data_IF_911279866645
#
_entry.id   IF_911279866645
#
_cell.length_a   1.000
_cell.length_b   1.000
_cell.length_c   1.000
_cell.angle_alpha   90.00
_cell.angle_beta   90.00
_cell.angle_gamma   90.00
#
_symmetry.space_group_name_H-M   'P 1'
#
loop_
_entity.id
_entity.type
_entity.pdbx_description
1 polymer ?
#
# COMPACT_ATOMS: atom_id res chain seq x y z
N UNK A 1 -8.69 -12.31 -22.10
CA UNK A 1 -9.97 -11.54 -21.38
C UNK A 1 -10.65 -12.62 -20.51
N UNK A 2 -11.09 -13.59 -21.16
CA UNK A 2 -12.05 -14.51 -19.81
C UNK A 2 -10.91 -15.21 -19.09
N UNK A 3 -9.47 -15.65 -19.04
CA UNK A 3 -8.74 -15.75 -18.13
C UNK A 3 -8.65 -15.09 -16.71
N UNK A 4 -8.73 -13.70 -17.47
CA UNK A 4 -8.38 -12.92 -16.29
C UNK A 4 -9.41 -12.47 -15.43
N UNK A 5 -10.45 -12.07 -15.67
CA UNK A 5 -11.89 -12.34 -15.31
C UNK A 5 -11.55 -13.15 -14.39
N UNK A 6 -11.94 -14.16 -14.63
CA UNK A 6 -12.03 -15.69 -13.69
C UNK A 6 -11.10 -15.69 -12.45
N UNK A 7 -9.65 -15.44 -12.79
CA UNK A 7 -8.63 -15.48 -11.91
C UNK A 7 -8.95 -14.10 -11.06
N UNK A 8 -9.28 -13.01 -11.53
CA UNK A 8 -9.75 -11.89 -10.79
C UNK A 8 -10.82 -12.23 -9.38
N UNK A 9 -12.19 -13.13 -9.98
CA UNK A 9 -13.53 -13.49 -9.12
C UNK A 9 -12.27 -14.56 -8.11
N UNK A 10 -11.36 -15.49 -8.31
CA UNK A 10 -10.67 -16.48 -7.62
C UNK A 10 -10.48 -15.69 -6.77
N UNK A 11 -9.08 -14.70 -6.92
CA UNK A 11 -8.56 -13.31 -5.64
C UNK A 11 -9.69 -13.04 -5.23
N UNK A 12 -10.39 -12.13 -5.65
CA UNK A 12 -11.55 -11.34 -5.09
C UNK A 12 -12.09 -12.66 -3.40
N UNK A 13 -12.60 -14.05 -4.33
CA UNK A 13 -13.37 -14.66 -3.35
C UNK A 13 -12.40 -15.06 -2.22
N UNK A 14 -11.23 -15.64 -2.58
CA UNK A 14 -9.84 -16.08 -1.99
C UNK A 14 -10.04 -14.78 -1.06
N UNK A 15 -9.72 -13.70 -1.37
CA UNK A 15 -9.80 -12.86 -0.27
C UNK A 15 -10.41 -12.76 0.94
N UNK A 16 -11.90 -12.63 0.38
CA UNK A 16 -13.06 -12.64 1.42
C UNK A 16 -13.24 -13.64 2.33
N UNK A 17 -13.35 -15.30 1.83
CA UNK A 17 -13.25 -16.21 2.61
C UNK A 17 -12.11 -15.98 3.83
N UNK A 18 -11.17 -15.73 3.67
CA UNK A 18 -9.97 -15.04 4.68
C UNK A 18 -10.32 -14.14 5.59
N UNK A 19 -12.01 -14.27 6.35
CA UNK A 19 -12.22 -13.06 7.14
C UNK A 19 -10.91 -12.50 8.25
N UNK A 20 -10.47 -13.05 9.00
CA UNK A 20 -9.33 -12.68 9.80
C UNK A 20 -8.33 -11.50 9.12
N UNK A 21 -7.55 -11.81 7.86
CA UNK A 21 -7.16 -10.92 6.92
C UNK A 21 -7.88 -10.04 6.38
N UNK A 22 -9.04 -10.03 6.28
CA UNK A 22 -9.93 -9.37 5.73
C UNK A 22 -10.37 -8.24 6.44
N UNK A 23 -10.69 -8.80 7.96
CA UNK A 23 -11.02 -7.92 8.90
C UNK A 23 -9.85 -7.05 9.27
N UNK A 24 -8.83 -7.56 9.28
CA UNK A 24 -7.89 -7.26 10.24
C UNK A 24 -7.61 -5.65 8.77
N UNK A 25 -7.37 -6.18 7.16
CA UNK A 25 -7.03 -4.70 6.33
C UNK A 25 -7.75 -3.88 6.48
N UNK A 26 -9.51 -4.04 7.00
CA UNK A 26 -10.10 -3.05 6.94
C UNK A 26 -10.37 -2.10 8.05
N UNK A 27 -9.94 -3.44 9.29
CA UNK A 27 -10.11 -2.68 10.92
C UNK A 27 -9.19 -1.78 11.26
N UNK A 28 -8.14 -2.25 11.02
CA UNK A 28 -6.52 -1.92 11.52
C UNK A 28 -6.60 -0.30 11.40
N UNK A 29 -6.52 0.47 10.09
CA UNK A 29 -6.70 1.60 9.65
C UNK A 29 -7.54 2.60 10.04
N UNK A 30 -8.88 1.79 9.90
CA UNK A 30 -10.32 2.95 10.48
C UNK A 30 -9.82 3.01 12.20
N UNK A 31 -9.74 1.81 13.00
CA UNK A 31 -9.38 1.81 14.26
C UNK A 31 -7.69 2.93 14.81
N UNK A 32 -7.09 2.80 14.30
CA UNK A 32 -5.82 3.91 14.01
C UNK A 32 -6.25 5.56 13.66
N UNK A 33 -7.20 5.51 12.69
CA UNK A 33 -7.78 6.88 11.61
C UNK A 33 -8.22 7.52 12.94
N UNK A 34 -9.56 6.72 13.73
CA UNK A 34 -10.10 7.06 14.46
C UNK A 34 -9.56 7.22 16.40
N UNK A 35 -8.80 6.94 16.61
CA UNK A 35 -7.48 6.85 17.74
C UNK A 35 -6.81 7.91 17.71
N UNK A 36 -5.98 8.12 16.59
CA UNK A 36 -5.04 9.45 16.57
C UNK A 36 -5.72 10.27 15.90
N UNK A 37 -7.09 10.11 15.27
CA UNK A 37 -8.09 11.59 15.17
C UNK A 37 -8.82 12.25 16.29
N UNK A 38 -8.60 10.89 17.10
CA UNK A 38 -9.47 11.71 18.58
C UNK A 38 -8.39 12.32 19.55
N UNK A 39 -7.12 11.89 19.29
CA UNK A 39 -6.15 12.30 20.21
C UNK A 39 -5.67 13.65 19.81
N UNK A 40 -5.16 13.49 18.83
CA UNK A 40 -4.81 14.61 17.33
C UNK A 40 -6.33 15.96 17.32
N UNK A 41 -6.75 16.13 18.37
CA UNK A 41 -7.98 16.88 18.07
C UNK A 41 -7.66 18.63 17.39
N UNK A 42 -6.75 19.11 17.24
CA UNK A 42 -6.06 20.53 16.64
C UNK A 42 -5.76 20.27 15.37
N UNK A 43 -4.94 21.50 14.98
CA UNK A 43 -4.46 21.39 13.61
C UNK A 43 -2.67 20.88 13.56
N UNK A 44 -2.51 19.80 12.48
CA UNK A 44 -1.45 19.94 12.28
C UNK A 44 -0.41 21.02 10.74
N UNK A 45 0.74 21.30 11.33
CA UNK A 45 1.53 22.09 10.66
C UNK A 45 2.12 21.16 9.47
N UNK A 46 1.98 21.44 8.43
CA UNK A 46 2.89 20.96 7.50
C UNK A 46 3.61 21.83 6.31
N UNK A 47 5.00 22.26 6.47
CA UNK A 47 5.45 23.46 6.26
C UNK A 47 5.15 24.74 6.66
N UNK A 48 4.55 25.43 5.85
CA UNK A 48 4.19 26.72 6.43
C UNK A 48 2.11 26.69 6.75
N UNK A 49 1.79 25.91 6.12
CA UNK A 49 0.19 25.70 6.47
C UNK A 49 0.21 24.40 7.42
N UNK A 50 -1.02 25.15 8.18
CA UNK A 50 -1.94 24.50 9.17
C UNK A 50 -3.32 23.59 8.47
N UNK A 51 -3.36 22.39 8.66
CA UNK A 51 -4.52 21.58 8.09
C UNK A 51 -4.82 21.31 9.60
N UNK A 52 -6.51 20.96 9.08
CA UNK A 52 -7.15 19.42 10.35
C UNK A 52 -6.58 18.53 10.44
N UNK A 53 -5.98 17.95 11.71
CA UNK A 53 -5.43 16.86 11.93
C UNK A 53 -6.02 15.53 11.23
N UNK A 54 -7.30 15.65 11.13
CA UNK A 54 -7.99 14.27 10.75
C UNK A 54 -7.80 14.47 9.10
N UNK A 55 -8.00 15.29 8.62
CA UNK A 55 -7.21 15.48 6.94
C UNK A 55 -6.20 15.11 6.48
N UNK A 56 -5.20 15.53 7.61
CA UNK A 56 -3.22 14.96 7.46
C UNK A 56 -3.54 13.46 7.61
N UNK A 57 -4.49 12.91 9.06
CA UNK A 57 -4.23 11.40 9.03
C UNK A 57 -4.86 10.77 8.23
N UNK A 58 -5.79 11.20 7.51
CA UNK A 58 -6.95 10.48 6.42
C UNK A 58 -5.73 10.41 5.06
N UNK A 59 -5.56 11.39 4.93
CA UNK A 59 -4.05 11.08 4.03
C UNK A 59 -2.95 10.06 4.36
N UNK A 60 -2.71 10.42 5.51
CA UNK A 60 -1.67 9.18 6.51
C UNK A 60 -2.53 7.97 6.04
N UNK A 61 -3.37 7.23 6.37
CA UNK A 61 -4.08 6.18 5.94
C UNK A 61 -3.73 5.60 4.70
N UNK A 62 -4.25 6.29 3.82
CA UNK A 62 -4.20 6.36 2.35
C UNK A 62 -3.02 5.79 2.04
N UNK A 63 -2.00 6.16 2.34
CA UNK A 63 -0.85 5.78 2.03
C UNK A 63 -0.19 4.84 2.98
N UNK A 64 -0.59 4.13 4.65
CA UNK A 64 -0.43 3.21 4.97
C UNK A 64 -1.24 2.19 4.68
N UNK A 65 -2.65 2.14 3.80
CA UNK A 65 -3.21 1.40 3.17
C UNK A 65 -2.84 0.91 2.17
N UNK A 66 -2.08 1.50 1.01
CA UNK A 66 -1.36 1.75 0.14
C UNK A 66 -0.26 0.12 0.19
N UNK A 67 0.42 0.68 1.09
CA UNK A 67 1.85 -0.05 1.46
C UNK A 67 1.60 -1.42 2.06
N UNK A 68 -0.07 -1.27 2.72
CA UNK A 68 0.23 -2.63 3.69
C UNK A 68 -0.61 -3.83 2.63
N UNK A 69 -1.36 -3.08 2.00
CA UNK A 69 -2.23 -4.15 1.03
C UNK A 69 -1.40 -4.02 -0.33
N UNK A 70 -0.58 -3.22 -1.25
CA UNK A 70 0.04 -3.79 -2.51
C UNK A 70 1.75 -4.50 -1.92
N UNK A 71 2.08 -3.86 -0.77
CA UNK A 71 3.47 -4.38 -0.32
C UNK A 71 3.26 -5.33 0.50
N UNK A 72 2.38 -5.31 1.83
CA UNK A 72 2.67 -6.70 2.32
C UNK A 72 1.55 -7.81 2.59
N UNK A 73 0.28 -7.20 2.07
CA UNK A 73 -0.47 -8.24 1.34
C UNK A 73 0.35 -8.93 0.16
N UNK A 74 0.47 -8.31 -0.71
CA UNK A 74 0.95 -9.37 -2.27
C UNK A 74 2.30 -9.75 -1.15
N UNK A 75 3.24 -9.56 -1.09
CA UNK A 75 4.22 -10.45 -0.49
C UNK A 75 4.03 -11.26 0.42
N UNK A 76 3.22 -11.04 1.25
CA UNK A 76 3.14 -12.69 2.35
C UNK A 76 2.13 -13.78 1.12
N UNK A 77 1.10 -13.14 0.67
CA UNK A 77 0.32 -14.05 0.00
C UNK A 77 1.19 -14.89 -0.81
N UNK A 78 2.14 -13.97 -1.57
CA UNK A 78 2.61 -14.73 -2.75
C UNK A 78 3.85 -15.64 -1.84
N UNK A 79 4.35 -15.48 -1.09
CA UNK A 79 5.56 -16.28 0.08
C UNK A 79 4.66 -18.01 0.68
N UNK A 80 3.19 -17.75 0.74
CA UNK A 80 2.57 -18.64 1.07
C UNK A 80 2.13 -19.65 0.09
N UNK A 81 2.07 -19.08 -0.79
CA UNK A 81 0.98 -20.05 -1.91
C UNK A 81 2.49 -20.54 -2.76
N UNK A 82 3.77 -19.81 -2.89
CA UNK A 82 4.84 -20.71 -3.22
C UNK A 82 5.15 -21.72 -2.44
N UNK A 83 5.51 -21.88 -0.99
CA UNK A 83 5.58 -22.72 -0.02
C UNK A 83 4.29 -23.67 0.12
N UNK A 84 2.94 -23.62 -0.71
CA UNK A 84 2.41 -24.20 -0.49
C UNK A 84 2.30 -25.32 -1.81
N UNK A 85 3.28 -24.86 -2.94
CA UNK A 85 3.10 -25.11 -4.16
C UNK A 85 1.72 -25.13 -5.45
N UNK A 86 1.47 -24.13 -5.11
CA UNK A 86 -0.05 -23.40 -5.82
C UNK A 86 0.66 -22.50 -6.83
N UNK A 87 1.89 -21.52 -6.99
CA UNK A 87 2.44 -21.51 -7.75
C UNK A 87 3.47 -22.51 -8.75
N UNK A 88 3.45 -23.39 -8.59
CA UNK A 88 4.37 -24.79 -9.19
C UNK A 88 3.06 -24.79 -10.09
N UNK A 89 2.21 -25.53 -9.66
CA UNK A 89 1.03 -25.70 -10.24
C UNK A 89 -0.12 -25.03 -11.20
N UNK A 90 0.35 -23.42 -10.85
CA UNK A 90 -0.29 -22.72 -12.01
C UNK A 90 0.55 -22.67 -13.16
N UNK A 91 1.71 -22.55 -12.90
CA UNK A 91 2.44 -22.92 -13.96
C UNK A 91 2.53 -23.79 -15.04
N UNK A 92 1.98 -24.87 -14.05
CA UNK A 92 1.56 -26.46 -14.98
C UNK A 92 0.43 -25.93 -16.04
N UNK A 93 -0.33 -24.80 -15.57
CA UNK A 93 -1.17 -24.37 -16.46
C UNK A 93 -1.37 -23.56 -17.84
N UNK A 94 -2.74 -23.76 -18.69
CA UNK A 94 -2.56 -22.80 -19.80
C UNK A 94 -2.30 -20.84 -19.23
N UNK A 95 -2.40 -21.34 -17.87
CA UNK A 95 -2.53 -19.65 -17.68
C UNK A 95 -1.44 -18.79 -17.70
N UNK A 96 -1.15 -17.36 -18.49
CA UNK A 96 0.01 -16.82 -18.39
C UNK A 96 0.36 -15.95 -17.07
N UNK A 97 1.67 -16.26 -16.32
CA UNK A 97 2.22 -15.26 -15.26
C UNK A 97 1.88 -14.00 -15.37
N UNK A 98 1.37 -13.30 -16.53
CA UNK A 98 1.47 -12.06 -16.81
C UNK A 98 -0.10 -12.09 -16.30
N UNK A 99 -0.98 -12.56 -16.84
CA UNK A 99 -2.27 -12.65 -16.26
C UNK A 99 -2.89 -12.61 -15.10
N UNK A 100 -1.98 -14.10 -14.42
CA UNK A 100 -1.89 -14.30 -13.26
C UNK A 100 -1.57 -12.97 -12.18
N UNK A 101 -0.50 -12.30 -12.11
CA UNK A 101 0.18 -10.99 -11.60
C UNK A 101 -0.73 -9.92 -12.01
N UNK A 102 -1.24 -9.87 -12.90
CA UNK A 102 -2.37 -8.75 -13.45
C UNK A 102 -3.95 -9.16 -12.48
N UNK A 103 -4.15 -10.11 -12.18
CA UNK A 103 -5.23 -10.26 -11.59
C UNK A 103 -4.97 -10.01 -10.09
N UNK A 104 -3.82 -10.50 -9.43
CA UNK A 104 -3.83 -10.59 -8.33
C UNK A 104 -3.84 -8.75 -8.19
N UNK A 105 -2.90 -8.03 -8.71
CA UNK A 105 -3.04 -6.25 -8.53
C UNK A 105 -4.24 -6.54 -8.81
N UNK A 106 -5.25 -5.67 -9.78
CA UNK A 106 -6.48 -5.72 -10.13
C UNK A 106 -6.78 -5.96 -8.68
N UNK A 107 -7.16 -7.36 -8.15
CA UNK A 107 -7.71 -7.67 -7.10
C UNK A 107 -7.04 -6.81 -5.56
N UNK A 108 -5.64 -6.57 -5.33
CA UNK A 108 -5.45 -5.70 -4.91
C UNK A 108 -5.71 -3.95 -4.62
N UNK A 109 -6.07 -3.78 -5.74
CA UNK A 109 -6.52 -2.63 -6.28
C UNK A 109 -7.99 -2.21 -5.50
N UNK A 110 -8.42 -3.08 -6.03
CA UNK A 110 -10.27 -3.45 -5.75
C UNK A 110 -10.35 -3.16 -4.00
N UNK A 111 -9.85 -4.37 -3.57
CA UNK A 111 -9.66 -4.37 -1.91
C UNK A 111 -9.07 -2.68 -1.56
N UNK A 112 -8.26 -2.17 -2.22
CA UNK A 112 -7.90 -1.16 -1.16
C UNK A 112 -8.88 0.45 -2.18
N UNK A 113 -9.08 0.12 -2.82
CA UNK A 113 -10.40 1.16 -3.03
C UNK A 113 -11.57 1.24 -2.48
N UNK A 114 -12.02 0.15 -2.07
CA UNK A 114 -12.89 -0.58 -1.18
C UNK A 114 -13.15 0.08 0.42
N UNK A 115 -11.37 -0.17 0.58
CA UNK A 115 -11.12 0.08 1.85
C UNK A 115 -11.10 1.84 2.19
N UNK A 116 -10.72 2.66 0.67
CA UNK A 116 -10.43 3.96 0.96
C UNK A 116 -11.74 4.64 1.16
N UNK A 117 -12.96 4.06 0.33
CA UNK A 117 -14.53 4.24 -0.12
C UNK A 117 -14.93 4.64 1.68
N UNK A 118 -14.58 3.54 2.84
CA UNK A 118 -14.96 3.25 3.92
C UNK A 118 -14.37 3.94 4.48
N UNK A 119 -13.20 4.39 4.74
CA UNK A 119 -12.34 5.92 5.26
C UNK A 119 -12.76 6.97 4.97
N UNK A 120 -13.16 7.50 4.04
CA UNK A 120 -13.34 8.35 3.64
C UNK A 120 -14.55 8.81 4.00
N UNK A 121 -15.88 7.70 3.58
CA UNK A 121 -17.06 7.61 4.44
C UNK A 121 -17.21 8.08 6.72
N UNK A 122 -16.26 7.43 6.72
CA UNK A 122 -15.73 7.58 8.38
C UNK A 122 -15.25 8.98 8.65
N UNK A 123 -14.42 9.64 7.72
CA UNK A 123 -13.91 10.43 7.60
C UNK A 123 -14.88 11.67 7.49
N UNK A 124 -15.82 11.37 7.08
CA UNK A 124 -16.68 12.52 6.38
C UNK A 124 -17.93 12.70 7.95
N UNK A 125 -18.19 11.77 7.68
CA UNK A 125 -19.47 11.32 8.63
C UNK A 125 -19.01 11.57 10.24
N UNK A 126 -17.48 11.40 10.67
CA UNK A 126 -17.43 11.38 12.45
C UNK A 126 -16.09 13.01 12.33
N UNK A 127 -15.30 13.43 11.22
CA UNK A 127 -14.40 14.59 11.36
C UNK A 127 -14.93 15.41 10.43
N UNK A 128 -16.05 15.46 9.74
CA UNK A 128 -16.28 16.52 8.38
C UNK A 128 -15.10 16.50 7.39
N UNK A 129 -14.22 15.47 6.90
CA UNK A 129 -13.44 15.64 6.16
C UNK A 129 -13.51 16.16 5.08
N UNK A 130 -13.34 16.72 4.19
CA UNK A 130 -13.85 16.77 2.83
C UNK A 130 -13.28 15.96 1.81
N UNK A 131 -14.37 15.91 0.69
CA UNK A 131 -13.68 14.53 -0.18
C UNK A 131 -12.65 15.51 -1.12
N UNK A 132 -11.99 14.71 -2.16
CA UNK A 132 -10.95 15.09 -2.92
C UNK A 132 -11.56 15.74 -3.92
N UNK A 133 -10.45 17.19 -4.06
CA UNK A 133 -11.18 18.30 -5.09
C UNK A 133 -10.63 17.67 -6.25
N UNK A 134 -9.61 16.81 -6.68
CA UNK A 134 -9.59 16.17 -7.83
C UNK A 134 -9.03 14.17 -7.62
N UNK A 135 -10.53 13.95 -7.76
CA UNK A 135 -10.77 12.46 -7.82
C UNK A 135 -9.54 11.66 -9.34
N UNK A 136 -9.43 12.25 -10.17
CA UNK A 136 -8.65 11.59 -11.26
C UNK A 136 -7.22 11.38 -10.86
N UNK A 137 -6.57 12.43 -10.46
CA UNK A 137 -5.10 12.76 -9.75
C UNK A 137 -4.98 11.59 -8.38
N UNK A 138 -6.00 11.93 -7.54
CA UNK A 138 -6.29 10.78 -6.67
C UNK A 138 -6.45 9.26 -7.00
N UNK A 139 -7.10 8.57 -8.32
CA UNK A 139 -7.32 7.56 -8.82
C UNK A 139 -5.54 7.05 -9.41
N UNK A 140 -4.99 7.92 -10.20
CA UNK A 140 -4.07 7.98 -10.89
C UNK A 140 -2.82 8.04 -9.52
N UNK A 141 -2.52 8.47 -8.17
CA UNK A 141 -1.43 8.60 -7.42
C UNK A 141 -1.42 6.91 -6.82
N UNK A 142 -3.28 6.70 -6.63
CA UNK A 142 -3.72 5.70 -5.75
C UNK A 142 -2.66 3.91 -7.09
N UNK A 143 -3.34 4.05 -8.40
CA UNK A 143 -3.06 3.53 -9.17
C UNK A 143 -1.51 3.09 -9.56
N UNK A 144 -0.23 4.82 -9.01
CA UNK A 144 1.28 4.43 -9.18
C UNK A 144 1.13 3.83 -7.75
N UNK A 145 1.04 4.40 -6.77
CA UNK A 145 1.24 3.48 -4.94
C UNK A 145 0.99 2.01 -5.10
N UNK A 146 -0.14 1.64 -5.68
CA UNK A 146 -0.08 -0.01 -5.98
C UNK A 146 0.59 -0.30 -6.86
N UNK A 147 0.90 0.22 -7.79
CA UNK A 147 2.01 -0.25 -8.87
C UNK A 147 3.53 -0.81 -8.67
N UNK A 148 3.82 0.52 -7.34
CA UNK A 148 4.92 0.72 -6.88
C UNK A 148 5.30 -0.01 -5.91
N UNK A 149 4.09 0.05 -5.02
CA UNK A 149 4.24 -1.07 -3.76
C UNK A 149 4.21 -2.55 -4.19
N UNK A 150 3.38 -2.75 -5.01
CA UNK A 150 3.19 -4.12 -5.81
C UNK A 150 4.67 -4.63 -6.12
N UNK A 151 5.17 -3.85 -7.04
CA UNK A 151 6.73 -4.30 -7.59
C UNK A 151 7.78 -4.35 -6.14
N UNK A 152 7.80 -3.33 -5.14
CA UNK A 152 8.55 -3.96 -3.72
C UNK A 152 8.13 -4.97 -2.90
N UNK A 153 6.35 -5.55 -3.14
CA UNK A 153 5.90 -6.69 -2.62
C UNK A 153 6.26 -8.12 -3.31
N UNK A 154 6.78 -7.93 -4.13
CA UNK A 154 7.38 -8.81 -5.15
C UNK A 154 8.76 -9.42 -5.03
N UNK A 155 9.40 -8.07 -4.66
CA UNK A 155 10.92 -8.09 -4.13
C UNK A 155 11.18 -8.94 -3.00
N UNK A 156 9.80 -8.53 -1.83
CA UNK A 156 10.04 -9.07 -0.44
C UNK A 156 9.45 -10.36 -0.80
N UNK A 157 8.64 -10.74 -1.29
CA UNK A 157 8.31 -12.52 -2.03
C UNK A 157 9.41 -13.05 -2.47
N UNK A 158 10.18 -12.48 -3.11
CA UNK A 158 11.34 -13.14 -3.95
C UNK A 158 12.38 -13.36 -2.85
N UNK A 159 12.72 -12.67 -1.68
CA UNK A 159 13.83 -12.63 -0.93
C UNK A 159 13.35 -13.64 0.23
N UNK A 160 11.97 -13.24 0.53
CA UNK A 160 11.53 -14.20 1.66
C UNK A 160 11.86 -15.70 1.61
N UNK A 161 11.88 -16.50 2.42
CA UNK A 161 12.64 -17.68 2.52
C UNK A 161 11.51 -18.66 2.97
N UNK A 162 10.12 -18.47 3.89
CA UNK A 162 9.62 -19.12 4.59
C UNK A 162 8.11 -18.32 4.39
N UNK A 163 7.20 -19.28 4.76
CA UNK A 163 5.72 -18.55 4.64
C UNK A 163 5.61 -18.11 6.64
N UNK A 164 6.02 -18.88 7.29
CA UNK A 164 6.35 -18.26 8.97
C UNK A 164 6.52 -17.30 9.49
N UNK A 165 8.16 -17.14 8.39
CA UNK A 165 8.73 -15.40 8.69
C UNK A 165 7.84 -14.49 8.13
N UNK A 166 7.40 -14.53 7.03
CA UNK A 166 7.01 -13.57 5.97
C UNK A 166 6.39 -12.78 6.57
N UNK A 167 5.20 -12.94 7.62
CA UNK A 167 3.78 -11.46 8.41
C UNK A 167 5.35 -11.26 9.47
N UNK A 168 6.19 -11.67 9.94
CA UNK A 168 7.05 -10.99 10.53
C UNK A 168 8.06 -9.83 9.84
N UNK A 169 8.48 -10.53 8.84
CA UNK A 169 9.87 -9.49 8.19
C UNK A 169 9.36 -8.65 7.29
N UNK A 170 7.57 -8.67 6.84
CA UNK A 170 7.40 -7.30 6.14
C UNK A 170 6.67 -6.61 7.00
N UNK A 171 6.03 -6.93 8.18
CA UNK A 171 5.70 -6.03 9.12
C UNK A 171 6.98 -5.15 9.80
N UNK A 172 8.11 -5.65 9.89
CA UNK A 172 9.35 -4.79 10.78
C UNK A 172 9.55 -4.00 9.39
N UNK A 173 8.96 -4.64 8.27
CA UNK A 173 9.55 -2.96 6.81
C UNK A 173 8.82 -2.26 7.22
N UNK A 174 7.06 -2.92 7.49
CA UNK A 174 6.09 -1.58 6.70
C UNK A 174 5.55 -0.71 8.01
N UNK A 175 5.69 -0.86 9.22
CA UNK A 175 5.70 -0.04 10.24
C UNK A 175 6.64 0.84 10.75
N UNK A 176 7.89 0.52 10.57
CA UNK A 176 8.70 1.87 10.52
C UNK A 176 8.84 2.60 9.21
N UNK A 177 8.66 2.41 7.96
CA UNK A 177 8.46 2.69 7.02
C UNK A 177 6.99 3.84 6.91
N UNK A 178 6.19 3.40 7.40
CA UNK A 178 4.62 4.30 8.00
C UNK A 178 5.13 5.40 8.65
N UNK A 179 5.91 5.20 9.95
CA UNK A 179 6.31 5.93 10.85
C UNK A 179 6.87 7.05 10.54
N UNK A 180 8.12 6.48 9.80
CA UNK A 180 9.32 7.78 9.01
C UNK A 180 8.47 8.41 8.12
N UNK A 181 7.55 7.64 7.39
CA UNK A 181 7.21 8.68 6.57
C UNK A 181 6.04 9.72 6.41
N UNK A 182 5.54 9.80 7.92
CA UNK A 182 4.77 10.87 8.96
C UNK A 182 3.29 10.52 8.58
N UNK A 183 3.24 8.77 7.80
CA UNK A 183 1.53 8.18 7.86
C UNK A 183 0.96 8.49 9.47
N UNK A 184 1.22 8.42 10.42
CA UNK A 184 0.70 8.28 11.56
C UNK A 184 0.60 9.50 12.38
N UNK A 185 1.34 10.95 11.87
CA UNK A 185 1.05 12.12 12.19
C UNK A 185 2.64 12.57 11.43
N UNK A 186 3.27 13.62 12.41
CA UNK A 186 3.88 14.83 11.72
C UNK A 186 5.36 14.42 12.01
N UNK A 187 6.08 13.94 11.25
CA UNK A 187 7.53 13.86 11.66
C UNK A 187 8.45 15.14 12.06
N UNK A 188 8.03 16.05 12.05
CA UNK A 188 8.88 17.57 12.52
C UNK A 188 9.79 17.28 13.70
N UNK A 189 9.39 16.94 14.32
CA UNK A 189 10.23 15.91 16.00
C UNK A 189 10.95 15.10 15.82
N UNK A 190 11.02 14.62 14.61
CA UNK A 190 11.91 13.04 14.70
C UNK A 190 13.35 13.83 14.51
N UNK A 191 14.54 13.48 15.12
CA UNK A 191 16.06 13.40 14.55
C UNK A 191 16.08 13.34 13.31
N UNK A 192 17.42 14.07 13.36
CA UNK A 192 17.38 14.41 11.79
C UNK A 192 18.22 13.09 11.12
N UNK A 193 18.46 12.07 11.75
CA UNK A 193 18.67 10.90 11.19
C UNK A 193 17.55 10.01 10.57
N UNK A 194 16.71 10.05 11.48
CA UNK A 194 15.44 9.55 10.97
C UNK A 194 14.55 10.05 10.04
N UNK A 195 14.93 11.62 9.99
CA UNK A 195 13.94 12.50 8.56
C UNK A 195 14.76 11.61 7.49
N UNK A 196 16.08 11.90 7.50
CA UNK A 196 16.87 11.32 6.25
C UNK A 196 16.57 10.12 5.65
N UNK A 197 16.60 9.26 6.85
CA UNK A 197 15.66 7.70 6.80
C UNK A 197 14.48 7.76 5.90
N UNK A 198 13.36 8.65 6.32
CA UNK A 198 12.62 8.54 6.21
C UNK A 198 12.30 9.59 4.33
N UNK A 199 13.33 10.40 4.06
CA UNK A 199 13.62 10.93 2.70
C UNK A 199 13.87 10.28 1.96
N UNK A 200 14.35 9.23 2.37
CA UNK A 200 15.11 8.43 0.94
C UNK A 200 13.44 7.10 0.62
N UNK A 201 12.48 6.70 2.04
CA UNK A 201 11.21 5.64 1.59
C UNK A 201 10.33 6.26 0.60
N UNK A 202 9.79 5.05 0.01
CA UNK A 202 9.04 5.18 -1.50
C UNK A 202 7.44 6.02 -0.78
N UNK A 203 7.62 5.34 0.87
CA UNK A 203 6.27 5.72 1.34
C UNK A 203 5.87 7.31 1.29
N UNK A 204 7.13 7.96 2.10
CA UNK A 204 7.30 9.44 2.09
C UNK A 204 7.26 10.19 0.84
N UNK A 205 7.18 9.88 -0.12
CA UNK A 205 7.22 10.71 -1.60
C UNK A 205 5.75 10.19 -2.35
N UNK A 206 5.51 9.03 -1.76
CA UNK A 206 3.41 8.74 -2.17
C UNK A 206 2.62 9.20 -1.24
N UNK A 207 2.89 9.94 -0.18
CA UNK A 207 2.34 10.03 0.94
C UNK A 207 2.36 12.09 0.93
N UNK A 208 3.08 12.56 0.30
CA UNK A 208 3.85 13.98 -0.56
C UNK A 208 2.64 13.89 -1.78
N UNK A 209 2.65 13.48 -2.68
CA UNK A 209 2.06 12.94 -3.75
C UNK A 209 0.27 13.19 -2.85
N UNK A 210 -0.26 12.28 -2.07
CA UNK A 210 -1.53 12.33 -1.61
C UNK A 210 -1.94 13.66 -0.75
N UNK A 211 -1.03 14.15 -0.34
CA UNK A 211 -1.03 15.12 0.89
C UNK A 211 -1.26 16.26 -0.43
N UNK A 212 -0.47 16.57 -1.65
CA UNK A 212 -0.15 17.55 -2.14
C UNK A 212 -1.79 17.77 -2.86
N UNK A 213 -2.85 16.36 -3.56
CA UNK A 213 -3.69 16.21 -3.72
C UNK A 213 -5.08 16.70 -2.99
N UNK A 214 -4.76 16.21 -2.27
CA UNK A 214 -6.19 15.49 -0.96
C UNK A 214 -5.67 17.19 0.14
N UNK A 215 -5.04 17.46 0.58
CA UNK A 215 -4.72 18.34 1.43
C UNK A 215 -4.56 20.22 0.41
N UNK A 216 -3.72 20.20 -0.44
CA UNK A 216 -3.83 21.77 -1.11
C UNK A 216 -4.40 21.54 -2.50
N UNK A 217 -5.65 20.55 -2.91
CA UNK A 217 -6.29 20.38 -4.05
C UNK A 217 -5.50 20.41 -5.36
N UNK A 218 -4.02 20.15 -5.23
CA UNK A 218 -3.32 20.12 -6.78
C UNK A 218 -3.40 18.34 -7.22
N UNK A 219 -2.80 18.88 -8.56
CA UNK A 219 -3.08 17.26 -9.64
C UNK A 219 -1.57 16.81 -9.20
N UNK A 220 -1.43 15.51 -9.76
CA UNK A 220 -0.70 14.77 -9.64
C UNK A 220 1.10 14.81 -10.29
N UNK A 221 0.57 15.59 -11.12
CA UNK A 221 1.40 16.06 -12.02
C UNK A 221 2.49 17.39 -11.09
N UNK A 222 1.66 17.91 -10.16
CA UNK A 222 3.23 19.38 -9.68
C UNK A 222 4.23 18.82 -8.54
N UNK A 223 4.16 17.13 -8.44
CA UNK A 223 5.10 16.61 -7.62
C UNK A 223 5.87 15.56 -8.57
N UNK A 224 6.32 15.85 -9.23
CA UNK A 224 6.70 14.69 -10.57
C UNK A 224 8.31 14.15 -9.82
N UNK A 225 8.86 14.89 -8.84
CA UNK A 225 10.18 14.08 -8.64
C UNK A 225 9.59 13.01 -7.50
N UNK A 226 8.60 13.54 -6.48
CA UNK A 226 7.80 12.11 -6.37
C UNK A 226 7.40 10.82 -6.99
N UNK A 227 6.52 11.10 -8.15
CA UNK A 227 5.85 10.40 -8.91
C UNK A 227 7.09 9.47 -9.16
N UNK A 228 8.45 10.05 -9.86
CA UNK A 228 9.53 9.62 -10.29
C UNK A 228 10.50 8.26 -8.97
N UNK A 229 10.57 8.71 -7.93
CA UNK A 229 11.12 8.32 -7.15
C UNK A 229 9.87 7.31 -6.88
N UNK A 230 8.52 7.09 -6.51
CA UNK A 230 7.46 6.32 -6.27
C UNK A 230 7.82 4.88 -7.47
N UNK A 231 7.54 5.38 -8.93
CA UNK A 231 8.44 4.63 -9.97
C UNK A 231 9.37 3.50 -10.05
N UNK A 232 10.73 4.61 -9.54
CA UNK A 232 11.98 3.91 -9.46
C UNK A 232 11.94 2.89 -8.51
N UNK A 233 11.51 3.18 -7.20
CA UNK A 233 11.08 2.00 -5.99
C UNK A 233 10.41 1.22 -6.67
N UNK A 234 8.87 1.28 -7.46
CA UNK A 234 8.71 0.13 -7.73
C UNK A 234 9.05 -0.83 -9.63
N UNK A 235 9.88 -0.19 -9.90
CA UNK A 235 10.51 -0.92 -10.92
C UNK A 235 12.17 -1.87 -10.84
N UNK A 236 12.36 -0.87 -9.51
CA UNK A 236 13.54 -1.96 -8.95
C UNK A 236 13.33 -2.98 -7.87
N UNK A 237 12.27 -2.75 -7.49
CA UNK A 237 11.42 -4.35 -6.75
C UNK A 237 11.32 -4.96 -8.42
N UNK A 238 10.50 -4.35 -9.00
CA UNK A 238 10.32 -5.70 -10.54
C UNK A 238 11.72 -6.35 -10.80
N UNK A 239 12.61 -5.88 -11.05
CA UNK A 239 13.66 -5.74 -11.42
C UNK A 239 14.74 -6.86 -10.68
N UNK A 240 14.38 -7.03 -9.00
CA UNK A 240 14.56 -7.62 -8.18
C UNK A 240 14.25 -9.07 -8.36
N UNK A 241 12.73 -8.82 -8.25
CA UNK A 241 11.89 -10.26 -8.38
C UNK A 241 12.24 -11.00 -9.91
N UNK A 242 12.17 -10.18 -10.78
CA UNK A 242 12.19 -10.84 -12.21
C UNK A 242 13.71 -11.57 -12.31
N UNK A 243 15.19 -11.15 -11.41
CA UNK A 243 15.84 -12.01 -11.55
C UNK A 243 16.10 -12.89 -10.48
N UNK A 244 15.23 -13.50 -9.45
CA UNK A 244 15.45 -13.67 -7.72
C UNK A 244 14.17 -14.08 -7.28
N UNK A 245 13.06 -14.15 -8.36
CA UNK A 245 11.47 -14.85 -7.88
C UNK A 245 11.70 -16.28 -8.39
N UNK A 246 11.67 -17.30 -7.24
CA UNK A 246 11.33 -18.68 -7.80
C UNK A 246 9.63 -18.88 -7.38
N UNK A 247 9.52 -20.02 -8.82
CA UNK A 247 8.20 -20.19 -8.21
C UNK A 247 7.89 -21.49 -8.00
N UNK A 248 9.15 -22.47 -7.50
CA UNK A 248 8.94 -23.75 -7.00
C UNK A 248 9.23 -23.43 -5.50
N UNK A 249 8.28 -24.03 -4.27
CA UNK A 249 9.06 -24.32 -3.22
C UNK A 249 10.38 -24.52 -2.79
N UNK A 250 10.96 -23.54 -2.02
CA UNK A 250 12.87 -23.89 -1.65
C UNK A 250 12.56 -24.83 -0.44
N UNK A 251 13.41 -25.43 -1.36
CA UNK A 251 14.25 -26.75 -0.03
C UNK A 251 14.68 -26.12 0.94
N UNK A 252 14.32 -26.54 2.29
CA UNK A 252 14.91 -26.30 3.21
C UNK A 252 16.23 -26.93 3.77
#
# INVERSE_FOLDING_TARGET
MRYFLHQLRLEQTIFWRNRESAIFIFIFPIMLFLLLGSVYSDTITIGHTSYKSANVLLAGMIGYGVANTAFSGLAIALVIRREAGILKRLRATPLPPSVYLASVLTSTLVVFVLQGIVLFAIGRTLFGTPLPGHLPSLLLAVLLGVAGFAGLGLAAAALIRSAEGASAIVTVIVLPMAFLSGSFGPTRKYPAFLRAIGDVLPLKHFLDIVQAIYLDGREIWTKPGAVAVVAAWGVGGIAIAARTFGWEPRER
#
